data_IF_687931385402
#
_entry.id   IF_687931385402
#
_cell.length_a   1.000
_cell.length_b   1.000
_cell.length_c   1.000
_cell.angle_alpha   90.00
_cell.angle_beta   90.00
_cell.angle_gamma   90.00
#
_symmetry.space_group_name_H-M   'P 1'
#
loop_
_entity.id
_entity.type
_entity.pdbx_description
1 polymer ?
#
# COMPACT_ATOMS: atom_id res chain seq x y z
N UNK A 1 0.07 12.18 -1.98
CA UNK A 1 0.41 10.41 -1.22
C UNK A 1 -0.83 9.99 -1.38
N UNK A 2 -0.80 8.51 -2.51
CA UNK A 2 -1.80 7.86 -2.34
C UNK A 2 -1.17 6.82 -2.31
N UNK A 3 -1.59 5.11 -2.20
CA UNK A 3 -0.83 4.12 -2.10
C UNK A 3 -1.16 3.53 -3.64
N UNK A 4 0.09 2.69 -4.19
CA UNK A 4 0.06 2.24 -5.62
C UNK A 4 -0.39 0.57 -6.05
N UNK A 5 -0.28 -0.03 -4.71
CA UNK A 5 -0.75 -1.13 -5.52
C UNK A 5 0.78 -2.02 -5.08
N UNK A 6 2.21 -1.36 -4.51
CA UNK A 6 2.98 -1.92 -4.74
C UNK A 6 3.89 -1.59 -3.04
N UNK A 7 3.90 -2.91 -2.98
CA UNK A 7 4.85 -3.17 -0.96
C UNK A 7 5.76 -4.19 -1.32
N UNK A 8 7.19 -4.29 -0.44
CA UNK A 8 8.15 -5.27 -0.26
C UNK A 8 8.25 -4.98 0.96
N UNK A 9 8.87 -6.55 1.59
CA UNK A 9 9.02 -6.78 2.97
C UNK A 9 10.74 -7.69 3.11
N UNK A 10 11.63 -6.74 3.36
CA UNK A 10 12.95 -7.19 3.03
C UNK A 10 13.65 -7.50 4.85
N UNK A 11 13.71 -8.92 5.02
CA UNK A 11 13.86 -10.10 4.30
C UNK A 11 12.85 -10.71 3.81
N UNK A 12 12.79 -11.44 2.65
CA UNK A 12 12.00 -11.61 1.75
C UNK A 12 11.15 -12.70 2.74
N UNK A 13 9.69 -12.61 2.53
CA UNK A 13 9.45 -14.33 3.40
C UNK A 13 8.18 -14.60 2.03
N UNK A 14 8.02 -16.15 1.81
CA UNK A 14 6.95 -16.60 0.98
C UNK A 14 6.01 -15.93 0.45
N UNK A 15 5.13 -15.59 1.49
CA UNK A 15 3.86 -15.19 2.02
C UNK A 15 3.61 -13.98 1.30
N UNK A 16 4.80 -13.09 1.23
CA UNK A 16 4.61 -11.53 0.75
C UNK A 16 3.99 -11.35 -0.58
N UNK A 17 4.01 -12.10 -1.67
CA UNK A 17 3.11 -12.07 -2.91
C UNK A 17 1.90 -12.71 -2.08
N UNK A 18 1.39 -12.74 -1.71
CA UNK A 18 -0.10 -13.49 -1.05
C UNK A 18 -0.27 -12.46 -0.51
N UNK A 19 0.24 -12.06 0.75
CA UNK A 19 0.25 -10.55 1.60
C UNK A 19 -0.58 -9.27 0.76
N UNK A 20 0.53 -9.31 0.02
CA UNK A 20 0.27 -7.86 -1.00
C UNK A 20 -0.92 -8.09 -1.99
N UNK A 21 -1.63 -9.25 -2.84
CA UNK A 21 -2.30 -9.26 -3.28
C UNK A 21 -3.81 -9.10 -2.82
N UNK A 22 -3.75 -9.95 -1.10
CA UNK A 22 -4.98 -9.76 -0.60
C UNK A 22 -5.11 -8.34 0.10
N UNK A 23 -3.87 -7.38 0.56
CA UNK A 23 -4.14 -5.86 0.81
C UNK A 23 -4.45 -5.36 -0.04
N UNK A 24 -4.19 -5.62 -0.94
CA UNK A 24 -4.50 -5.09 -2.68
C UNK A 24 -6.32 -5.25 -2.89
N UNK A 25 -6.52 -6.33 -2.41
CA UNK A 25 -8.17 -6.37 -2.18
C UNK A 25 -8.76 -6.24 -1.21
N UNK A 26 -8.51 -5.72 -0.65
CA UNK A 26 -8.93 -5.10 0.71
C UNK A 26 -9.27 -3.65 0.78
N UNK A 27 -7.81 -2.74 -0.53
CA UNK A 27 -7.69 -1.60 -0.41
C UNK A 27 -9.37 -1.44 -1.80
N UNK A 28 -9.45 -2.24 -2.20
CA UNK A 28 -11.04 -1.74 -3.00
C UNK A 28 -12.33 -2.41 -2.49
N UNK A 29 -12.34 -2.60 -1.35
CA UNK A 29 -13.70 -2.86 -0.56
C UNK A 29 -14.33 -1.64 -0.47
N UNK A 30 -15.39 -1.41 -0.07
CA UNK A 30 -15.92 -0.05 0.56
C UNK A 30 -16.15 0.05 1.71
N UNK A 31 -15.04 1.40 1.89
CA UNK A 31 -15.13 1.74 3.16
C UNK A 31 -16.14 2.59 4.04
N UNK A 32 -17.30 3.13 3.33
CA UNK A 32 -18.73 3.88 3.59
C UNK A 32 -18.85 4.72 2.44
N UNK A 33 -18.47 4.54 1.67
CA UNK A 33 -18.72 5.56 0.41
C UNK A 33 -18.82 5.14 -0.74
N UNK A 34 -18.98 3.63 -0.84
CA UNK A 34 -18.93 2.71 -2.06
C UNK A 34 -17.32 1.94 -2.43
N UNK A 35 -17.45 1.35 -3.49
CA UNK A 35 -16.55 0.65 -3.56
C UNK A 35 -14.97 1.74 -4.11
N UNK A 36 -13.89 1.24 -3.46
CA UNK A 36 -13.01 1.98 -3.35
C UNK A 36 -12.02 2.00 -4.58
N UNK A 37 -11.30 3.00 -5.13
CA UNK A 37 -10.38 2.22 -6.13
C UNK A 37 -9.21 2.12 -5.97
N UNK A 38 -8.84 1.73 -4.33
CA UNK A 38 -7.84 0.97 -4.09
C UNK A 38 -6.17 1.76 -4.84
N UNK A 39 -5.46 0.63 -5.01
CA UNK A 39 -4.32 0.76 -6.05
C UNK A 39 -4.00 2.05 -7.52
N UNK A 40 -5.71 1.93 -7.77
CA UNK A 40 -5.75 2.38 -8.90
C UNK A 40 -6.02 4.19 -8.86
N UNK A 41 -6.20 4.38 -7.68
CA UNK A 41 -6.93 5.48 -7.40
C UNK A 41 -6.32 6.66 -7.90
N UNK A 42 -4.55 6.91 -7.66
CA UNK A 42 -3.75 8.04 -8.83
C UNK A 42 -4.05 7.85 -10.00
N UNK A 43 -4.18 7.00 -10.54
CA UNK A 43 -4.67 6.69 -12.15
C UNK A 43 -6.00 7.07 -12.50
N UNK A 44 -6.97 6.78 -11.66
CA UNK A 44 -8.51 7.43 -11.70
C UNK A 44 -8.31 8.67 -11.51
N UNK A 45 -7.65 9.54 -10.81
CA UNK A 45 -7.65 10.87 -9.87
C UNK A 45 -7.03 12.01 -10.98
N UNK A 46 -5.78 11.21 -11.92
CA UNK A 46 -5.45 11.85 -13.06
C UNK A 46 -6.26 11.92 -14.76
N UNK A 47 -6.49 10.91 -14.37
CA UNK A 47 -7.42 10.71 -15.78
C UNK A 47 -8.83 12.10 -15.37
N UNK A 48 -9.10 11.80 -14.47
CA UNK A 48 -10.22 13.04 -14.17
C UNK A 48 -9.76 14.34 -14.01
N UNK A 49 -8.84 14.90 -13.80
CA UNK A 49 -8.14 16.03 -14.22
C UNK A 49 -7.57 15.89 -15.22
N UNK A 50 -7.22 15.76 -16.15
CA UNK A 50 -6.75 15.48 -17.50
C UNK A 50 -8.23 15.77 -18.16
N UNK A 51 -9.41 14.80 -18.44
CA UNK A 51 -10.56 15.18 -18.87
C UNK A 51 -11.40 17.03 -18.89
N UNK A 52 -10.87 17.29 -17.97
CA UNK A 52 -10.67 18.69 -17.07
C UNK A 52 -10.07 20.15 -17.68
N UNK A 53 -9.44 19.07 -18.29
CA UNK A 53 -7.89 20.48 -19.14
C UNK A 53 -6.88 20.61 -18.15
N UNK A 54 -6.68 19.68 -16.57
CA UNK A 54 -5.62 19.87 -16.18
C UNK A 54 -4.61 19.40 -16.98
N UNK A 55 -3.08 19.91 -16.40
CA UNK A 55 -1.76 19.59 -16.25
C UNK A 55 -1.91 18.49 -15.23
N UNK A 56 -1.10 17.30 -15.33
CA UNK A 56 -0.76 16.43 -14.31
C UNK A 56 0.36 15.93 -14.20
N UNK A 57 0.90 16.20 -13.25
CA UNK A 57 2.66 15.56 -12.72
C UNK A 57 1.98 14.70 -11.86
N UNK A 58 2.68 13.60 -11.79
CA UNK A 58 3.04 12.17 -11.12
C UNK A 58 4.60 12.25 -10.60
N UNK A 59 4.81 11.73 -9.27
CA UNK A 59 6.09 11.26 -8.62
C UNK A 59 6.06 10.49 -7.97
N UNK A 60 6.97 9.15 -7.96
CA UNK A 60 7.04 7.92 -7.27
C UNK A 60 7.42 8.86 -5.72
N UNK A 61 6.99 8.23 -4.81
CA UNK A 61 7.34 8.86 -3.25
C UNK A 61 7.04 7.34 -2.35
N UNK A 62 7.34 6.65 -2.30
CA UNK A 62 7.61 5.45 -1.90
C UNK A 62 8.07 5.19 -0.52
N UNK A 63 7.31 5.19 0.67
CA UNK A 63 7.79 5.50 2.27
C UNK A 63 8.98 3.68 2.13
N UNK A 64 10.16 4.55 2.65
CA UNK A 64 11.02 3.49 3.00
C UNK A 64 11.45 2.99 4.70
N UNK A 65 11.05 2.20 5.16
CA UNK A 65 11.14 1.77 6.50
C UNK A 65 12.10 0.92 7.20
N UNK A 66 13.00 1.91 7.50
CA UNK A 66 13.92 1.08 8.15
C UNK A 66 14.40 1.04 9.38
N UNK A 67 15.44 0.58 9.84
CA UNK A 67 15.30 0.23 11.38
C UNK A 67 15.93 1.22 11.72
N UNK A 68 15.86 2.76 11.72
CA UNK A 68 15.61 4.23 12.30
C UNK A 68 14.24 4.40 12.46
N UNK A 69 13.17 3.70 11.87
CA UNK A 69 11.78 3.86 12.13
C UNK A 69 10.87 2.52 12.52
N UNK A 70 11.62 1.76 13.42
CA UNK A 70 11.79 0.12 13.45
C UNK A 70 9.69 0.47 14.25
N UNK A 71 9.41 0.87 15.02
CA UNK A 71 8.19 1.22 15.77
C UNK A 71 7.12 1.19 14.55
N UNK A 72 7.12 2.48 14.05
CA UNK A 72 6.11 2.62 12.55
C UNK A 72 6.68 1.51 11.40
N UNK A 73 7.36 1.14 11.37
CA UNK A 73 7.55 -0.15 10.34
C UNK A 73 6.98 -1.33 11.17
N UNK A 74 7.23 -1.74 12.21
CA UNK A 74 6.20 -3.13 13.08
C UNK A 74 4.83 -2.66 13.12
N UNK A 75 4.48 -0.98 13.49
CA UNK A 75 2.90 -0.67 13.33
C UNK A 75 2.18 -1.13 12.20
N UNK A 76 2.96 -0.08 10.81
CA UNK A 76 2.31 -0.69 9.70
C UNK A 76 1.83 -2.36 9.17
N UNK A 77 3.36 -3.48 9.59
CA UNK A 77 2.93 -4.24 9.00
C UNK A 77 2.06 -5.14 10.27
N UNK A 78 1.87 -4.73 11.40
CA UNK A 78 0.75 -5.41 12.04
C UNK A 78 -0.68 -4.92 11.29
N UNK A 79 -0.78 -3.62 11.06
CA UNK A 79 -1.77 -2.81 10.62
C UNK A 79 -1.84 -3.93 8.97
N UNK A 80 -1.00 -4.06 7.97
CA UNK A 80 -0.89 -5.00 7.16
C UNK A 80 -1.45 -6.00 7.30
N UNK A 81 -1.36 -6.76 8.42
CA UNK A 81 -1.47 -8.48 8.83
C UNK A 81 -3.33 -8.35 9.41
N UNK A 82 -3.32 -7.52 9.91
CA UNK A 82 -4.96 -7.29 10.10
C UNK A 82 -5.85 -6.99 8.92
N UNK A 83 -5.48 -6.06 7.76
CA UNK A 83 -6.70 -5.99 7.00
C UNK A 83 -6.15 -7.10 5.93
N UNK A 84 -4.65 -7.70 5.97
CA UNK A 84 -5.11 -9.00 4.93
C UNK A 84 -6.09 -10.12 5.90
N UNK A 85 -6.20 -10.04 7.15
CA UNK A 85 -6.85 -11.10 8.02
C UNK A 85 -8.59 -10.82 7.82
N UNK A 86 -9.08 -9.90 7.55
CA UNK A 86 -10.29 -9.40 7.28
C UNK A 86 -10.73 -9.87 5.65
N UNK A 87 -9.51 -10.15 5.03
CA UNK A 87 -9.79 -10.61 3.29
C UNK A 87 -10.62 -12.28 3.12
N UNK A 88 -9.73 -12.90 4.61
CA UNK A 88 -10.41 -14.94 4.46
C UNK A 88 -9.35 -15.16 3.55
N UNK A 89 -8.37 -14.52 2.89
CA UNK A 89 -7.88 -15.15 1.23
C UNK A 89 -6.47 -15.44 1.92
N UNK A 90 -5.74 -15.32 2.58
CA UNK A 90 -4.76 -16.22 3.25
C UNK A 90 -5.36 -16.76 4.60
N UNK A 91 -4.33 -18.04 4.90
CA UNK A 91 -4.68 -18.58 5.93
C UNK A 91 -4.37 -18.07 7.61
N UNK A 92 -5.19 -17.78 8.40
CA UNK A 92 -4.57 -17.30 9.27
C UNK A 92 -3.60 -17.67 9.92
N UNK A 93 -2.92 -19.24 9.89
CA UNK A 93 -1.47 -19.09 10.50
C UNK A 93 -0.27 -18.71 9.64
N UNK A 94 -0.34 -18.33 8.41
CA UNK A 94 0.24 -17.91 7.62
C UNK A 94 0.91 -16.84 7.89
N UNK A 95 -0.57 -15.68 7.41
CA UNK A 95 -0.26 -14.69 8.44
C UNK A 95 0.34 -13.88 9.55
N UNK A 96 -0.14 -15.07 11.01
CA UNK A 96 0.73 -15.16 11.99
C UNK A 96 1.74 -15.32 11.74
N UNK A 97 2.36 -16.16 10.86
CA UNK A 97 4.12 -16.54 10.51
C UNK A 97 4.85 -15.49 9.97
N UNK A 98 3.81 -15.38 9.08
CA UNK A 98 4.56 -13.80 8.48
C UNK A 98 4.85 -12.96 9.09
N UNK A 99 3.83 -12.60 10.23
CA UNK A 99 4.00 -11.16 11.23
C UNK A 99 5.21 -11.41 12.45
N UNK A 100 5.13 -13.00 12.71
CA UNK A 100 6.26 -13.44 13.36
C UNK A 100 7.45 -13.05 12.67
N UNK A 101 8.08 -13.38 11.86
CA UNK A 101 9.49 -13.15 10.70
C UNK A 101 9.43 -12.01 10.31
N UNK A 102 8.48 -10.93 10.57
CA UNK A 102 8.81 -9.54 10.42
C UNK A 102 9.14 -8.98 11.89
N UNK A 103 8.65 -9.22 12.80
CA UNK A 103 9.19 -8.74 14.10
C UNK A 103 10.50 -9.51 14.95
N UNK A 104 11.09 -10.49 14.07
CA UNK A 104 12.11 -11.04 14.44
C UNK A 104 13.13 -10.44 13.57
N UNK A 105 12.71 -10.27 12.47
CA UNK A 105 14.02 -10.03 11.68
C UNK A 105 14.92 -8.57 12.04
N UNK A 106 16.16 -8.20 12.08
CA UNK A 106 16.55 -7.64 12.42
C UNK A 106 18.13 -7.52 11.74
N UNK A 107 18.16 -7.02 10.71
CA UNK A 107 18.24 -5.64 10.42
C UNK A 107 16.55 -6.06 8.85
N UNK A 108 15.92 -5.02 9.05
CA UNK A 108 14.66 -4.94 8.42
C UNK A 108 14.53 -3.54 7.14
N UNK A 109 13.70 -3.99 6.38
CA UNK A 109 13.19 -2.78 5.44
C UNK A 109 11.95 -2.48 4.93
N UNK A 110 10.86 -2.21 5.06
CA UNK A 110 9.73 -2.19 4.63
C UNK A 110 9.63 -1.20 3.29
N UNK A 111 8.60 -1.63 2.63
CA UNK A 111 8.91 -0.58 1.14
C UNK A 111 7.37 -0.39 1.29
N UNK A 112 6.80 0.97 0.83
CA UNK A 112 5.09 0.78 0.54
C UNK A 112 5.15 2.19 -0.45
N UNK A 113 4.84 1.48 -1.97
CA UNK A 113 4.63 2.16 -2.53
C UNK A 113 3.82 3.57 -3.05
N UNK A 114 3.97 4.44 -3.18
CA UNK A 114 2.82 5.76 -3.32
C UNK A 114 3.57 6.45 -4.24
N UNK A 115 2.35 7.17 -4.52
CA UNK A 115 2.82 8.17 -5.46
C UNK A 115 1.97 9.53 -5.37
N UNK A 116 2.52 10.38 -5.53
CA UNK A 116 2.06 12.27 -5.04
C UNK A 116 2.21 12.61 -6.64
N UNK A 117 0.69 12.89 -6.58
CA UNK A 117 -0.08 13.88 -7.91
C UNK A 117 -0.18 15.18 -7.99
N UNK A 118 0.19 16.47 -8.60
CA UNK A 118 -0.04 17.89 -8.71
C UNK A 118 -1.12 17.91 -10.01
N UNK A 119 -2.08 18.60 -10.04
CA UNK A 119 -3.19 18.76 -11.10
C UNK A 119 -3.27 20.64 -11.06
N UNK A 120 -2.56 20.90 -11.85
CA UNK A 120 -2.77 22.47 -12.42
C UNK A 120 -3.91 22.33 -13.40
N UNK A 121 -4.50 23.82 -13.09
CA UNK A 121 -5.45 24.15 -13.81
C UNK A 121 -4.95 24.35 -15.25
N UNK A 122 -6.16 24.69 -16.84
CA UNK A 122 -6.08 24.94 -17.75
C UNK A 122 -5.39 26.85 -17.33
N UNK A 123 -4.78 27.41 -18.26
CA UNK A 123 -4.04 28.99 -17.72
C UNK A 123 -5.72 29.24 -19.02
N UNK A 124 -6.48 30.71 -18.33
CA UNK A 124 -7.71 31.05 -18.79
C UNK A 124 -7.39 32.03 -20.08
#
# INVERSE_FOLDING_TARGET
LTYDGIAAFLPEHSADGAMREAFNRHQRRDKGFGPAAGPTASDALAAAFERHGYSVLRGKSPWVLDDRQRELRRELERGWAAAVRETGLVPPATIDEWLAHRDAAEPAVTIIGHEDLLALPPTA
#
